data_IF_228453219146
#
_entry.id   IF_228453219146
#
_cell.length_a   1.000
_cell.length_b   1.000
_cell.length_c   1.000
_cell.angle_alpha   90.00
_cell.angle_beta   90.00
_cell.angle_gamma   90.00
#
_symmetry.space_group_name_H-M   'P 1'
#
loop_
_entity.id
_entity.type
_entity.pdbx_description
1 polymer ?
#
# COMPACT_ATOMS: atom_id res chain seq x y z
N UNK A 1 26.77 -18.67 -9.38
CA UNK A 1 27.98 -17.31 -9.23
C UNK A 1 27.70 -16.38 -8.09
N UNK A 2 26.49 -16.93 -6.85
CA UNK A 2 26.52 -15.90 -6.00
C UNK A 2 25.61 -14.35 -6.01
N UNK A 3 25.62 -13.66 -7.49
CA UNK A 3 25.24 -12.66 -7.58
C UNK A 3 23.48 -12.74 -7.74
N UNK A 4 23.19 -11.78 -6.65
CA UNK A 4 21.68 -11.74 -6.37
C UNK A 4 20.85 -10.79 -7.55
N UNK A 5 20.37 -11.29 -8.24
CA UNK A 5 19.72 -11.01 -9.54
C UNK A 5 18.17 -10.64 -9.43
N UNK A 6 17.58 -11.00 -8.17
CA UNK A 6 16.01 -10.37 -7.65
C UNK A 6 15.67 -11.13 -6.70
N UNK A 7 14.44 -10.85 -6.49
CA UNK A 7 14.08 -11.20 -5.04
C UNK A 7 12.37 -11.29 -4.91
N UNK A 8 11.65 -11.59 -4.51
CA UNK A 8 9.89 -11.70 -4.22
C UNK A 8 9.96 -12.01 -2.98
N UNK A 9 8.59 -11.52 -2.52
CA UNK A 9 7.80 -12.17 -1.36
C UNK A 9 6.53 -12.50 -1.54
N UNK A 10 6.49 -14.09 -0.93
CA UNK A 10 5.16 -14.50 -1.00
C UNK A 10 4.73 -14.16 0.39
N UNK A 11 3.42 -13.55 0.69
CA UNK A 11 2.12 -13.52 1.55
C UNK A 11 0.97 -13.83 2.07
N UNK A 12 0.61 -14.85 2.65
CA UNK A 12 -1.01 -15.37 3.06
C UNK A 12 -1.62 -14.38 4.24
N UNK A 13 -2.56 -13.70 4.11
CA UNK A 13 -3.16 -13.05 5.54
C UNK A 13 -4.06 -13.76 5.94
N UNK A 14 -4.13 -14.58 7.22
CA UNK A 14 -4.36 -15.53 8.01
C UNK A 14 -5.87 -15.05 7.80
N UNK A 15 -5.80 -13.71 8.48
CA UNK A 15 -7.03 -13.06 9.17
C UNK A 15 -7.85 -12.64 7.51
N UNK A 16 -7.48 -12.78 6.28
CA UNK A 16 -8.25 -12.61 5.03
C UNK A 16 -8.76 -13.78 4.81
N UNK A 17 -7.59 -14.76 4.99
CA UNK A 17 -7.91 -16.26 4.42
C UNK A 17 -8.98 -16.75 5.23
N UNK A 18 -9.06 -16.87 6.52
CA UNK A 18 -9.96 -17.28 7.99
C UNK A 18 -11.11 -17.01 7.37
N UNK A 19 -11.83 -15.21 7.51
CA UNK A 19 -12.48 -14.45 7.75
C UNK A 19 -13.52 -14.39 6.43
N UNK A 20 -12.80 -14.82 5.19
CA UNK A 20 -12.94 -13.72 4.38
C UNK A 20 -13.09 -14.90 2.99
N UNK A 21 -12.49 -16.17 3.54
CA UNK A 21 -12.58 -17.49 2.11
C UNK A 21 -11.84 -17.13 1.13
N UNK A 22 -10.55 -15.80 1.66
CA UNK A 22 -10.31 -15.34 0.74
C UNK A 22 -9.17 -16.25 0.04
N UNK A 23 -8.56 -16.38 -1.23
CA UNK A 23 -7.77 -17.44 -1.74
C UNK A 23 -6.24 -16.75 -2.32
N UNK A 24 -6.23 -15.91 -2.35
CA UNK A 24 -5.36 -15.01 -2.82
C UNK A 24 -3.69 -15.13 -2.01
N UNK A 25 -2.95 -15.54 -2.64
CA UNK A 25 -1.89 -15.14 -2.38
C UNK A 25 -1.14 -13.95 -2.87
N UNK A 26 -0.56 -12.96 -2.31
CA UNK A 26 0.30 -11.70 -2.24
C UNK A 26 0.86 -11.93 -2.98
N UNK A 27 2.21 -11.39 -3.67
CA UNK A 27 3.13 -11.13 -3.48
C UNK A 27 3.81 -9.07 -3.88
N UNK A 28 4.93 -9.32 -3.08
CA UNK A 28 5.44 -7.80 -2.70
C UNK A 28 6.87 -8.11 -3.11
N UNK A 29 7.69 -6.55 -2.80
CA UNK A 29 8.83 -7.14 -2.81
C UNK A 29 9.79 -7.47 -4.16
N UNK A 30 9.04 -7.29 -5.47
CA UNK A 30 9.30 -7.91 -6.51
C UNK A 30 10.13 -7.36 -7.32
N UNK A 31 11.48 -7.57 -6.77
CA UNK A 31 12.55 -6.68 -7.55
C UNK A 31 13.52 -8.05 -8.63
N UNK A 32 13.89 -7.69 -9.68
CA UNK A 32 14.43 -8.15 -10.66
C UNK A 32 15.40 -7.36 -11.52
N UNK A 33 16.57 -7.69 -12.43
CA UNK A 33 17.04 -7.34 -13.31
C UNK A 33 16.48 -7.73 -14.92
N UNK A 34 16.28 -7.03 -15.55
CA UNK A 34 15.33 -7.15 -17.32
C UNK A 34 15.68 -8.73 -17.58
N UNK A 35 15.18 -9.71 -16.93
CA UNK A 35 15.54 -10.90 -17.47
C UNK A 35 14.45 -11.81 -17.32
N UNK A 36 13.77 -12.42 -18.21
CA UNK A 36 12.50 -12.58 -18.13
C UNK A 36 12.30 -14.44 -17.31
N UNK A 37 13.44 -14.82 -17.62
CA UNK A 37 13.97 -15.95 -16.69
C UNK A 37 13.50 -15.95 -15.29
N UNK A 38 14.17 -14.51 -15.25
CA UNK A 38 14.45 -14.48 -13.55
C UNK A 38 13.32 -13.92 -12.43
N UNK A 39 12.98 -13.10 -13.84
CA UNK A 39 11.25 -12.51 -13.26
C UNK A 39 10.28 -13.67 -12.90
N UNK A 40 10.07 -14.86 -14.39
CA UNK A 40 9.32 -15.99 -13.93
C UNK A 40 9.31 -17.22 -13.06
N UNK A 41 10.48 -16.88 -12.88
CA UNK A 41 11.10 -18.29 -11.74
C UNK A 41 10.71 -17.68 -10.43
N UNK A 42 10.63 -16.17 -10.25
CA UNK A 42 10.72 -15.91 -9.40
C UNK A 42 8.95 -15.70 -8.24
N UNK A 43 8.25 -15.07 -9.84
CA UNK A 43 7.09 -15.02 -9.55
C UNK A 43 6.32 -16.56 -9.35
N UNK A 44 6.82 -17.69 -10.44
CA UNK A 44 6.24 -18.78 -10.31
C UNK A 44 6.49 -19.70 -8.58
N UNK A 45 7.70 -19.30 -8.08
CA UNK A 45 7.80 -20.06 -6.83
C UNK A 45 6.88 -19.39 -5.89
N UNK A 46 6.59 -18.07 -5.61
CA UNK A 46 5.29 -18.09 -5.18
C UNK A 46 3.87 -18.26 -5.49
N UNK A 47 3.67 -18.75 -6.97
CA UNK A 47 2.63 -19.20 -6.90
C UNK A 47 2.24 -20.32 -6.60
N UNK A 48 3.70 -21.29 -6.86
CA UNK A 48 3.36 -23.01 -6.31
C UNK A 48 3.44 -22.81 -4.83
N UNK A 49 4.12 -22.24 -4.37
CA UNK A 49 4.04 -21.83 -2.78
C UNK A 49 2.69 -21.59 -2.04
N UNK A 50 1.79 -20.52 -2.86
CA UNK A 50 0.67 -20.41 -2.20
C UNK A 50 -0.60 -21.87 -2.79
N UNK A 51 -0.13 -22.29 -3.85
CA UNK A 51 -1.10 -23.39 -4.32
C UNK A 51 -0.78 -24.12 -3.57
N UNK A 52 0.43 -24.92 -2.97
CA UNK A 52 0.75 -25.77 -2.12
C UNK A 52 -0.35 -25.38 -0.45
N UNK A 53 -0.35 -24.32 -0.74
CA UNK A 53 -1.60 -23.40 1.07
C UNK A 53 -2.63 -23.82 0.60
N UNK A 54 -3.62 -23.70 -0.74
CA UNK A 54 -4.68 -23.64 -1.11
C UNK A 54 -5.16 -22.61 -1.28
N UNK A 55 -4.17 -21.36 -1.90
CA UNK A 55 -4.29 -20.39 -3.08
C UNK A 55 -5.05 -20.39 -4.21
N UNK A 56 -5.56 -19.80 -4.63
CA UNK A 56 -6.01 -19.92 -5.66
C UNK A 56 -5.81 -18.61 -7.21
N UNK A 57 -5.12 -17.72 -6.09
CA UNK A 57 -5.57 -16.48 -7.15
C UNK A 57 -4.05 -15.81 -6.75
N UNK A 58 -2.98 -15.16 -7.42
CA UNK A 58 -1.62 -14.59 -7.45
C UNK A 58 -2.02 -13.05 -7.64
N UNK A 59 -1.91 -12.15 -6.66
CA UNK A 59 -2.08 -10.36 -6.18
C UNK A 59 -1.20 -10.12 -6.10
N UNK A 60 -1.04 -8.69 -6.78
CA UNK A 60 0.29 -8.05 -6.16
C UNK A 60 0.50 -7.09 -7.18
N UNK A 61 1.95 -6.28 -7.39
CA UNK A 61 2.84 -6.50 -6.20
C UNK A 61 2.08 -5.78 -5.55
N UNK A 62 1.70 -6.02 -3.71
CA UNK A 62 1.70 -5.64 -2.63
C UNK A 62 2.43 -5.66 -0.96
N UNK A 63 2.39 -5.03 -0.27
CA UNK A 63 2.69 -5.90 0.75
C UNK A 63 1.82 -6.11 1.81
N UNK A 64 2.12 -6.61 2.95
CA UNK A 64 1.38 -7.13 4.41
C UNK A 64 0.00 -6.28 4.19
N UNK A 65 0.08 -5.23 4.34
CA UNK A 65 -0.79 -3.60 4.77
C UNK A 65 -0.77 -2.60 3.68
N UNK A 66 -1.51 -1.78 3.69
CA UNK A 66 -1.86 -0.54 3.09
C UNK A 66 -0.44 0.49 3.18
N UNK A 67 -0.08 0.29 4.68
CA UNK A 67 1.15 1.02 4.65
C UNK A 67 2.57 0.53 4.00
N UNK A 68 2.74 -0.46 3.20
CA UNK A 68 3.62 -1.18 2.42
C UNK A 68 3.37 -0.63 1.03
N UNK A 69 4.41 -0.70 0.75
CA UNK A 69 4.63 0.14 -1.14
C UNK A 69 3.84 -1.28 -1.51
N UNK A 70 2.40 -0.89 -2.42
CA UNK A 70 2.30 -1.35 -3.47
C UNK A 70 2.06 -0.94 -4.87
N UNK A 71 1.36 -1.59 -5.81
CA UNK A 71 1.75 -1.17 -7.52
C UNK A 71 2.47 -1.13 -8.04
N UNK A 72 2.69 -0.83 -9.13
CA UNK A 72 3.50 -0.92 -10.90
C UNK A 72 3.74 0.76 -11.28
N UNK A 73 4.78 1.44 -10.81
CA UNK A 73 4.80 2.65 -11.97
C UNK A 73 4.77 2.13 -13.34
N UNK A 74 3.76 2.82 -14.17
CA UNK A 74 3.20 2.79 -15.51
C UNK A 74 3.40 3.70 -16.27
N UNK A 75 3.41 5.05 -16.10
CA UNK A 75 3.40 6.60 -15.87
C UNK A 75 3.94 7.38 -14.95
N UNK A 76 5.25 8.36 -15.57
CA UNK A 76 5.52 9.41 -15.23
C UNK A 76 6.82 9.41 -14.02
N UNK A 77 7.58 8.00 -14.49
CA UNK A 77 9.34 7.67 -15.14
C UNK A 77 10.05 9.16 -14.40
N UNK A 78 9.97 9.62 -15.19
CA UNK A 78 11.02 11.27 -15.15
C UNK A 78 10.28 12.59 -13.84
N UNK A 79 9.34 11.59 -13.03
CA UNK A 79 8.83 12.71 -11.78
C UNK A 79 9.67 11.94 -10.75
N UNK A 80 9.98 12.91 -9.50
CA UNK A 80 10.16 12.60 -8.50
C UNK A 80 9.20 11.75 -7.73
N UNK A 81 9.16 10.30 -7.25
CA UNK A 81 7.95 9.48 -6.57
C UNK A 81 8.09 10.65 -5.20
N UNK A 82 6.73 10.63 -4.75
CA UNK A 82 6.75 10.61 -3.22
C UNK A 82 6.98 9.78 -2.27
N UNK A 83 7.30 9.75 -1.53
CA UNK A 83 7.85 8.45 -0.26
C UNK A 83 6.64 7.49 -0.32
N UNK A 84 5.50 7.26 -0.12
CA UNK A 84 4.85 6.31 -0.23
C UNK A 84 4.76 5.42 -1.40
N UNK A 85 4.87 6.06 -2.55
CA UNK A 85 5.06 5.65 -3.69
C UNK A 85 6.44 4.60 -4.35
N UNK A 86 5.68 3.64 -4.99
CA UNK A 86 6.88 2.54 -5.69
C UNK A 86 7.36 2.93 -6.87
N UNK A 87 9.09 3.33 -7.16
CA UNK A 87 9.49 3.39 -8.19
C UNK A 87 10.08 2.12 -8.67
N UNK A 88 10.14 2.04 -10.14
CA UNK A 88 10.49 0.77 -10.72
C UNK A 88 11.07 0.92 -12.37
N UNK A 89 11.68 0.12 -12.89
CA UNK A 89 12.01 0.44 -14.41
C UNK A 89 10.99 0.56 -15.35
N UNK A 90 10.92 0.97 -16.24
CA UNK A 90 9.93 0.71 -17.70
C UNK A 90 9.69 -0.97 -17.80
N UNK A 91 10.64 -1.71 -18.12
CA UNK A 91 10.49 -3.02 -18.15
C UNK A 91 9.67 -3.90 -17.42
N UNK A 92 9.28 -3.31 -16.44
CA UNK A 92 8.57 -3.80 -15.63
C UNK A 92 7.20 -4.88 -16.26
N UNK A 93 6.82 -3.34 -16.77
CA UNK A 93 5.15 -3.69 -17.30
C UNK A 93 5.30 -4.81 -18.32
N UNK A 94 6.28 -4.77 -18.82
CA UNK A 94 6.71 -6.03 -20.23
C UNK A 94 6.42 -7.12 -19.46
N UNK A 95 7.30 -7.19 -18.43
CA UNK A 95 7.40 -8.50 -17.75
C UNK A 95 6.29 -9.12 -17.00
N UNK A 96 5.10 -8.35 -16.49
CA UNK A 96 4.02 -8.16 -16.07
C UNK A 96 3.24 -9.07 -16.81
N UNK A 97 3.02 -8.09 -17.94
CA UNK A 97 2.11 -8.48 -19.12
C UNK A 97 2.58 -10.08 -19.94
N UNK A 98 3.84 -10.52 -19.99
CA UNK A 98 3.98 -11.60 -20.64
C UNK A 98 3.95 -12.96 -19.43
N UNK A 99 4.11 -13.00 -18.21
CA UNK A 99 4.01 -13.26 -17.22
C UNK A 99 2.48 -13.71 -17.36
N UNK A 100 1.40 -13.29 -17.89
CA UNK A 100 0.01 -13.54 -18.34
C UNK A 100 -0.95 -12.72 -16.36
N UNK A 101 0.08 -11.57 -15.83
CA UNK A 101 -0.88 -10.88 -15.10
C UNK A 101 -1.89 -10.01 -15.71
N UNK A 102 -2.94 -9.69 -14.88
CA UNK A 102 -3.94 -8.62 -15.67
C UNK A 102 -4.21 -7.67 -14.51
N UNK A 103 -4.21 -6.03 -14.97
CA UNK A 103 -4.55 -5.14 -14.06
C UNK A 103 -5.83 -5.25 -13.44
N UNK A 104 -5.93 -4.91 -12.33
CA UNK A 104 -7.08 -5.12 -11.04
C UNK A 104 -7.73 -3.83 -11.12
N UNK A 105 -6.34 -2.73 -10.98
CA UNK A 105 -7.39 -1.42 -10.18
C UNK A 105 -5.48 -0.41 -10.67
N UNK A 106 -5.98 0.60 -10.82
CA UNK A 106 -5.41 1.84 -10.80
C UNK A 106 -5.07 2.48 -10.07
N UNK A 107 -3.93 3.48 -9.76
CA UNK A 107 -3.94 4.73 -9.11
C UNK A 107 -3.32 5.91 -9.47
N UNK A 108 -3.64 6.97 -9.11
CA UNK A 108 -3.66 8.06 -9.56
C UNK A 108 -2.91 9.22 -9.11
N UNK A 109 -1.84 9.84 -9.12
CA UNK A 109 -1.20 10.60 -8.40
C UNK A 109 -1.20 12.25 -9.47
N UNK A 110 -1.46 13.19 -8.23
CA UNK A 110 -1.96 14.44 -8.73
C UNK A 110 -0.68 15.23 -8.36
N UNK A 111 -0.45 15.86 -8.95
CA UNK A 111 1.12 17.46 -8.47
C UNK A 111 -0.10 18.59 -8.49
N UNK A 112 -0.11 19.51 -7.13
CA UNK A 112 -1.53 20.41 -7.05
C UNK A 112 -0.35 21.33 -6.10
N UNK A 113 -0.59 22.47 -7.49
CA UNK A 113 0.50 23.69 -7.09
C UNK A 113 -0.16 24.25 -5.92
N UNK A 114 0.30 24.38 -4.65
CA UNK A 114 0.20 25.07 -3.36
C UNK A 114 -0.22 26.43 -3.80
N UNK A 115 -0.91 27.42 -3.54
CA UNK A 115 -1.56 28.70 -3.43
C UNK A 115 -0.81 29.65 -2.47
N UNK A 116 -0.07 30.64 -2.59
CA UNK A 116 0.76 31.50 -1.72
C UNK A 116 -0.10 32.05 -0.49
N UNK A 117 -1.24 32.02 -0.69
CA UNK A 117 -2.49 32.29 0.39
C UNK A 117 -3.76 31.34 0.16
N UNK A 118 -4.46 31.28 1.31
CA UNK A 118 -5.77 30.31 1.32
C UNK A 118 -6.65 31.03 0.41
N UNK A 119 -7.30 30.60 -0.30
CA UNK A 119 -8.40 31.34 -1.09
C UNK A 119 -9.33 31.67 0.70
N UNK A 120 -9.81 32.90 0.35
CA UNK A 120 -10.90 33.02 1.75
C UNK A 120 -12.11 32.71 1.48
N UNK A 121 -12.30 31.83 0.50
CA UNK A 121 -13.52 31.25 0.49
C UNK A 121 -13.57 29.55 0.99
N UNK A 122 -12.18 28.99 0.95
CA UNK A 122 -11.71 27.81 1.42
C UNK A 122 -11.68 27.91 2.60
N UNK A 123 -11.11 28.91 3.59
CA UNK A 123 -11.05 29.14 5.23
C UNK A 123 -12.78 29.69 5.69
N UNK A 124 -13.53 30.09 5.42
CA UNK A 124 -14.65 30.33 5.34
C UNK A 124 -15.41 28.79 5.11
N UNK A 125 -14.96 28.39 4.56
CA UNK A 125 -15.79 27.16 4.24
C UNK A 125 -15.22 26.23 5.53
N UNK A 126 -13.97 25.83 5.64
CA UNK A 126 -13.34 25.49 6.43
C UNK A 126 -13.90 26.15 8.29
N UNK A 127 -14.21 27.00 8.29
CA UNK A 127 -14.59 27.53 9.70
C UNK A 127 -16.27 27.03 10.17
N UNK A 128 -17.15 26.98 8.88
CA UNK A 128 -18.19 26.86 8.68
C UNK A 128 -18.55 25.31 9.06
N UNK A 129 -17.52 24.49 8.76
CA UNK A 129 -17.63 23.06 8.35
C UNK A 129 -17.26 22.68 10.30
N UNK A 130 -15.88 23.24 10.47
CA UNK A 130 -15.90 23.29 12.04
C UNK A 130 -16.65 23.35 12.87
N UNK A 131 -17.38 24.73 12.67
CA UNK A 131 -18.26 25.16 13.94
C UNK A 131 -19.43 24.23 13.68
N UNK A 132 -20.03 24.04 12.82
CA UNK A 132 -21.37 23.41 12.56
C UNK A 132 -21.45 21.81 13.35
N UNK A 133 -19.89 21.24 13.04
CA UNK A 133 -19.66 19.88 13.75
C UNK A 133 -19.07 19.80 14.70
N UNK A 134 -19.28 20.68 15.29
CA UNK A 134 -18.34 21.31 16.73
C UNK A 134 -16.70 20.28 16.49
N UNK A 135 -16.26 20.60 15.58
CA UNK A 135 -15.17 19.76 15.31
C UNK A 135 -13.89 20.49 15.87
N UNK A 136 -12.86 20.31 16.23
CA UNK A 136 -11.41 20.95 16.59
C UNK A 136 -10.25 20.29 15.68
N UNK A 137 -9.07 21.43 15.82
CA UNK A 137 -7.98 20.41 15.38
C UNK A 137 -7.15 20.54 16.52
N UNK A 138 -6.66 19.51 16.84
CA UNK A 138 -5.99 19.26 18.02
C UNK A 138 -4.33 19.70 17.31
N UNK A 139 -3.74 20.39 18.25
CA UNK A 139 -2.28 20.48 17.51
C UNK A 139 -1.12 19.31 18.32
N UNK A 140 -0.77 18.52 18.16
CA UNK A 140 0.01 17.67 18.09
C UNK A 140 1.48 18.11 17.67
N UNK A 141 2.25 17.88 18.94
CA UNK A 141 4.04 17.80 18.47
C UNK A 141 4.38 16.31 17.90
N UNK A 142 4.65 15.79 17.89
CA UNK A 142 4.86 14.41 17.96
C UNK A 142 4.02 12.65 17.37
N UNK A 143 4.44 11.95 17.40
CA UNK A 143 4.23 10.36 17.37
C UNK A 143 3.26 10.04 18.84
N UNK A 144 4.58 10.45 19.78
CA UNK A 144 4.41 9.76 21.25
C UNK A 144 3.23 10.75 21.89
N UNK A 145 2.89 11.99 21.49
CA UNK A 145 1.96 12.67 22.43
C UNK A 145 0.73 12.03 21.61
N UNK A 146 0.51 11.69 19.86
CA UNK A 146 -0.95 11.26 19.26
C UNK A 146 -1.02 9.97 20.07
N UNK A 147 -0.34 9.49 20.98
CA UNK A 147 -0.47 7.51 21.11
C UNK A 147 -0.53 8.11 22.76
N UNK A 148 -0.30 9.22 23.50
CA UNK A 148 -0.81 9.50 24.47
C UNK A 148 -2.00 9.86 24.63
N UNK A 149 -2.56 10.71 23.89
CA UNK A 149 -3.51 11.03 23.62
C UNK A 149 -4.55 10.25 23.63
N UNK A 150 -4.42 9.82 22.23
CA UNK A 150 -5.62 8.81 21.53
C UNK A 150 -5.32 7.27 21.81
N UNK A 151 -3.98 6.80 21.85
CA UNK A 151 -3.82 5.48 21.99
C UNK A 151 -3.99 4.74 20.78
N UNK A 152 -4.73 4.14 20.27
CA UNK A 152 -4.60 3.06 19.07
C UNK A 152 -5.49 3.37 18.18
N UNK A 153 -6.81 4.19 19.02
CA UNK A 153 -7.74 4.56 18.20
C UNK A 153 -7.94 5.03 17.23
N UNK A 154 -7.02 6.20 16.58
CA UNK A 154 -6.79 6.47 15.75
C UNK A 154 -6.38 5.60 13.89
N UNK A 155 -6.14 4.16 14.91
CA UNK A 155 -5.85 3.11 13.77
C UNK A 155 -7.30 2.82 13.25
N UNK A 156 -8.10 2.89 14.10
CA UNK A 156 -10.00 2.63 14.23
C UNK A 156 -10.25 3.36 13.58
N UNK A 157 -9.83 4.60 13.12
CA UNK A 157 -10.31 5.62 12.00
C UNK A 157 -9.98 5.05 10.60
N UNK A 158 -8.89 4.98 10.61
CA UNK A 158 -8.11 4.55 9.31
C UNK A 158 -8.66 3.42 9.04
N UNK A 159 -8.60 2.39 9.79
CA UNK A 159 -9.64 0.79 9.34
C UNK A 159 -10.99 1.08 9.22
N UNK A 160 -11.84 2.20 9.76
CA UNK A 160 -12.98 2.68 9.31
C UNK A 160 -13.00 3.42 8.16
N UNK A 161 -11.99 4.08 8.01
CA UNK A 161 -11.99 5.28 6.55
C UNK A 161 -11.47 4.42 5.34
N UNK A 162 -10.30 3.18 5.61
CA UNK A 162 -9.96 2.48 4.54
C UNK A 162 -10.73 1.48 3.83
N UNK A 163 -11.81 0.80 4.97
CA UNK A 163 -12.44 -0.27 4.69
C UNK A 163 -13.29 -0.85 3.39
N UNK A 164 -13.46 0.43 2.58
CA UNK A 164 -14.13 0.27 1.23
C UNK A 164 -13.41 0.19 0.36
N UNK A 165 -11.51 1.03 0.19
CA UNK A 165 -10.43 0.55 -0.32
C UNK A 165 -10.59 -0.89 -1.08
N UNK A 166 -10.10 -0.61 -2.20
CA UNK A 166 -9.32 -2.10 -2.60
C UNK A 166 -7.95 -2.28 -1.94
N UNK A 167 -7.94 -4.43 -1.74
CA UNK A 167 -7.73 -4.83 -1.24
C UNK A 167 -7.31 -4.57 0.29
N UNK A 168 -8.22 -3.58 0.76
CA UNK A 168 -7.56 -3.48 2.50
C UNK A 168 -7.64 -4.38 3.42
N UNK A 169 -6.41 -4.35 4.04
CA UNK A 169 -6.74 -5.46 5.43
C UNK A 169 -6.65 -4.63 6.98
N UNK A 170 -7.46 -4.81 7.80
CA UNK A 170 -7.36 -4.03 8.60
C UNK A 170 -5.77 -4.93 9.47
N UNK A 171 -5.34 -3.96 10.42
CA UNK A 171 -4.19 -4.48 11.26
C UNK A 171 -4.81 -4.81 12.22
N UNK A 172 -3.63 -6.59 12.25
CA UNK A 172 -3.77 -7.27 13.49
C UNK A 172 -3.10 -5.61 15.09
N UNK A 173 -3.51 -5.93 16.44
CA UNK A 173 -3.17 -5.52 17.46
C UNK A 173 -1.49 -5.15 17.34
N UNK A 174 -0.57 -6.45 16.77
CA UNK A 174 1.04 -6.55 16.89
C UNK A 174 1.38 -5.26 15.78
N UNK A 175 0.56 -5.20 15.05
CA UNK A 175 0.87 -4.28 13.57
C UNK A 175 0.57 -3.15 13.82
N UNK A 176 -0.76 -2.55 14.81
CA UNK A 176 -0.52 -1.61 15.35
C UNK A 176 0.33 -0.77 16.31
N UNK A 177 0.93 -1.99 17.58
CA UNK A 177 1.94 -1.81 18.03
C UNK A 177 3.31 -1.44 17.29
N UNK A 178 3.72 -1.99 16.21
CA UNK A 178 5.01 -2.11 15.67
C UNK A 178 4.67 -0.70 14.53
N UNK A 179 4.03 -0.18 13.87
CA UNK A 179 3.80 1.08 12.86
C UNK A 179 3.71 2.09 14.22
N UNK A 180 3.14 2.36 15.44
CA UNK A 180 2.85 3.12 16.06
C UNK A 180 4.63 3.46 16.98
N UNK A 181 5.35 2.41 16.95
CA UNK A 181 6.91 2.73 16.93
C UNK A 181 7.64 3.58 15.68
N UNK A 182 7.14 3.09 14.57
CA UNK A 182 8.06 3.29 13.36
C UNK A 182 7.86 4.50 13.06
N UNK A 183 6.55 5.35 13.54
CA UNK A 183 6.04 6.81 12.87
C UNK A 183 6.40 7.79 14.11
#
# INVERSE_FOLDING_TARGET
>A
DGEIVGRICGIINQIAKEKKKNKKVRFGWFDFIDDFEVSSTLLNAVAEWGKSQGMEILNGPVGFTDFDHQGLLLEGFDYVAPMASLYNFPYYSTHYENLGLTKEADWIEYQVTVPTKVPEKMERVAQMILSRNKLRIDKVKNAKEIMKKYGYSYFDVIDAAYQPLYNFQPLTKEQKIYYSTLY
#
